data_IF_196053415449
#
_entry.id   IF_196053415449
#
_cell.length_a   1.000
_cell.length_b   1.000
_cell.length_c   1.000
_cell.angle_alpha   90.00
_cell.angle_beta   90.00
_cell.angle_gamma   90.00
#
_symmetry.space_group_name_H-M   'P 1'
#
loop_
_entity.id
_entity.type
_entity.pdbx_description
1 polymer ?
#
# COMPACT_ATOMS: atom_id res chain seq x y z
N UNK A 1 12.76 -4.92 -39.69
CA UNK A 1 11.97 -5.42 -38.30
C UNK A 1 12.95 -5.00 -37.36
N UNK A 2 12.01 -3.07 -36.55
CA UNK A 2 12.57 -2.92 -35.52
C UNK A 2 12.47 -3.46 -33.83
N UNK A 3 13.60 -4.14 -33.71
CA UNK A 3 13.20 -4.91 -32.27
C UNK A 3 13.57 -3.27 -31.32
N UNK A 4 12.06 -2.93 -30.77
CA UNK A 4 11.79 -1.50 -30.01
C UNK A 4 12.02 -2.66 -28.70
N UNK A 5 12.45 -2.94 -27.69
CA UNK A 5 11.84 -3.67 -26.62
C UNK A 5 11.00 -2.11 -26.29
N UNK A 6 9.78 -2.61 -26.30
CA UNK A 6 8.98 -1.50 -25.50
C UNK A 6 9.02 -1.43 -24.27
N UNK A 7 9.72 -0.03 -24.08
CA UNK A 7 9.76 -0.41 -22.29
C UNK A 7 8.76 -0.18 -21.25
N UNK A 8 8.29 -1.23 -20.81
CA UNK A 8 7.08 -1.22 -20.31
C UNK A 8 6.23 -0.50 -19.87
N UNK A 9 7.27 0.26 -19.17
CA UNK A 9 6.77 1.47 -17.96
C UNK A 9 6.71 2.74 -18.17
N UNK A 10 6.53 3.11 -20.36
CA UNK A 10 6.67 4.31 -20.27
C UNK A 10 5.89 5.72 -19.89
N UNK A 11 4.22 4.87 -19.40
CA UNK A 11 3.35 5.78 -19.40
C UNK A 11 3.53 6.44 -17.53
N UNK A 12 4.33 5.15 -16.74
CA UNK A 12 4.74 5.66 -15.32
C UNK A 12 5.91 6.80 -15.03
N UNK A 13 7.02 6.66 -16.34
CA UNK A 13 8.02 7.55 -16.17
C UNK A 13 7.81 9.04 -17.16
N UNK A 14 6.55 8.62 -17.29
CA UNK A 14 5.99 10.00 -17.87
C UNK A 14 5.93 10.84 -16.76
N UNK A 15 4.84 10.37 -16.31
CA UNK A 15 3.88 10.69 -15.26
C UNK A 15 5.11 11.32 -14.13
N UNK A 16 6.20 10.30 -14.00
CA UNK A 16 7.24 11.23 -13.06
C UNK A 16 7.64 12.77 -13.08
N UNK A 17 7.81 12.86 -14.39
CA UNK A 17 8.48 14.00 -14.93
C UNK A 17 6.95 14.68 -14.60
N UNK A 18 6.22 14.71 -14.68
CA UNK A 18 5.22 15.65 -14.09
C UNK A 18 4.53 15.97 -12.70
N UNK A 19 5.14 15.50 -11.43
CA UNK A 19 4.87 15.27 -10.32
C UNK A 19 5.50 16.36 -9.69
N UNK A 20 5.35 17.01 -8.82
CA UNK A 20 6.11 17.97 -7.61
C UNK A 20 7.21 17.16 -6.96
N UNK A 21 8.08 17.11 -7.17
CA UNK A 21 9.11 16.77 -6.34
C UNK A 21 9.19 16.90 -4.90
N UNK A 22 9.03 15.95 -3.65
CA UNK A 22 9.29 16.26 -2.18
C UNK A 22 10.47 16.88 -1.79
N UNK A 23 10.24 17.56 -0.99
CA UNK A 23 11.57 18.56 -0.36
C UNK A 23 13.02 17.40 0.34
N UNK A 24 11.98 16.18 0.63
CA UNK A 24 12.78 15.48 1.16
C UNK A 24 12.01 13.82 1.20
N UNK A 25 12.37 13.07 0.29
CA UNK A 25 11.99 11.84 0.28
C UNK A 25 12.00 10.96 0.94
N UNK A 26 11.09 10.32 2.09
CA UNK A 26 11.59 9.01 2.66
C UNK A 26 12.73 8.27 1.96
N UNK A 27 13.67 7.42 3.23
CA UNK A 27 14.27 6.77 2.65
C UNK A 27 14.20 5.34 1.85
N UNK A 28 14.32 4.85 0.36
CA UNK A 28 14.18 3.71 0.09
C UNK A 28 14.88 2.46 1.06
N UNK A 29 13.93 2.07 1.41
CA UNK A 29 14.28 0.65 2.25
C UNK A 29 13.31 -0.40 1.75
N UNK A 30 13.89 -1.30 1.77
CA UNK A 30 12.82 -3.23 1.60
C UNK A 30 12.87 -3.54 2.90
N UNK A 31 11.74 -3.73 3.70
CA UNK A 31 11.64 -4.87 4.58
C UNK A 31 11.02 -6.42 3.92
N UNK A 32 12.22 -7.13 3.91
CA UNK A 32 12.22 -8.50 3.50
C UNK A 32 12.38 -9.39 4.39
N UNK A 33 11.18 -10.15 4.09
CA UNK A 33 11.38 -11.38 4.66
C UNK A 33 11.64 -12.68 3.87
N UNK A 34 12.37 -13.39 4.33
CA UNK A 34 12.62 -14.67 2.96
C UNK A 34 12.84 -16.21 3.53
N UNK A 35 12.23 -16.94 2.92
CA UNK A 35 12.30 -18.36 3.40
C UNK A 35 13.13 -19.12 2.09
N UNK A 36 14.27 -19.51 2.06
CA UNK A 36 15.31 -20.05 1.55
C UNK A 36 15.71 -21.23 1.38
N UNK A 37 16.81 -21.84 0.70
CA UNK A 37 16.94 -23.06 1.66
C UNK A 37 18.04 -23.39 2.26
N UNK A 38 18.77 -22.11 2.48
CA UNK A 38 19.94 -22.05 3.62
C UNK A 38 19.40 -21.03 4.99
N UNK A 39 17.75 -20.63 4.78
CA UNK A 39 16.96 -20.11 5.80
C UNK A 39 15.59 -20.65 5.60
N UNK A 40 15.24 -21.97 6.26
CA UNK A 40 14.28 -22.58 6.05
C UNK A 40 13.19 -22.37 6.86
N UNK A 41 13.71 -21.72 8.07
CA UNK A 41 12.63 -21.16 9.05
C UNK A 41 12.33 -19.81 8.78
N UNK A 42 12.53 -19.10 7.33
CA UNK A 42 12.80 -17.74 6.64
C UNK A 42 13.12 -16.58 7.98
N UNK A 43 13.92 -15.43 7.33
CA UNK A 43 14.22 -14.61 7.75
C UNK A 43 13.75 -13.18 7.84
N UNK A 44 14.11 -12.01 8.47
CA UNK A 44 13.75 -10.87 8.41
C UNK A 44 15.16 -10.13 8.04
N UNK A 45 15.01 -8.90 6.57
CA UNK A 45 16.37 -8.33 6.17
C UNK A 45 15.91 -6.88 6.05
N UNK A 46 17.05 -6.08 6.06
CA UNK A 46 16.57 -4.90 5.38
C UNK A 46 17.50 -4.54 3.87
N UNK A 47 16.83 -4.36 2.89
CA UNK A 47 17.69 -3.61 1.60
C UNK A 47 17.09 -2.20 1.05
N UNK A 48 18.39 -2.31 0.79
CA UNK A 48 18.43 -0.51 0.02
C UNK A 48 18.74 -0.62 -1.42
N UNK A 49 18.64 -1.92 -2.16
CA UNK A 49 18.62 -1.78 -3.17
C UNK A 49 17.75 -3.35 -3.69
N UNK A 50 17.09 -2.92 -4.58
CA UNK A 50 16.43 -4.00 -5.12
C UNK A 50 17.18 -5.41 -5.67
N UNK A 51 18.15 -5.32 -6.00
CA UNK A 51 18.97 -6.59 -6.81
C UNK A 51 19.51 -7.34 -5.71
N UNK A 52 19.19 -7.05 -4.59
CA UNK A 52 19.41 -7.93 -3.42
C UNK A 52 18.33 -9.43 -3.26
N UNK A 53 17.15 -8.97 -4.30
CA UNK A 53 15.95 -9.55 -4.29
C UNK A 53 16.24 -10.54 -5.24
N UNK A 54 17.28 -10.93 -5.72
CA UNK A 54 17.74 -11.72 -7.07
C UNK A 54 18.21 -12.69 -6.49
N UNK A 55 18.34 -13.34 -5.55
CA UNK A 55 18.23 -14.49 -4.72
C UNK A 55 16.74 -15.33 -4.92
N UNK A 56 17.34 -16.83 -5.16
CA UNK A 56 15.83 -17.70 -4.64
C UNK A 56 15.15 -17.74 -3.63
N UNK A 57 14.10 -17.51 -3.34
CA UNK A 57 13.42 -17.94 -2.25
C UNK A 57 11.87 -18.59 -2.50
N UNK A 58 11.74 -19.60 -1.45
CA UNK A 58 10.32 -20.44 -1.77
C UNK A 58 9.33 -19.56 -1.40
N UNK A 59 9.59 -18.56 -0.46
CA UNK A 59 8.82 -17.25 -0.46
C UNK A 59 9.64 -16.12 0.15
N UNK A 60 8.83 -15.19 -0.25
CA UNK A 60 9.25 -14.11 -0.03
C UNK A 60 8.37 -12.45 0.20
N UNK A 61 8.38 -12.24 1.29
CA UNK A 61 7.51 -10.71 1.51
C UNK A 61 8.14 -9.70 1.85
N UNK A 62 7.56 -8.75 0.52
CA UNK A 62 8.91 -7.81 0.74
C UNK A 62 7.05 -6.16 0.88
N UNK A 63 7.71 -5.43 2.09
CA UNK A 63 7.57 -3.88 2.37
C UNK A 63 8.10 -3.01 1.66
N UNK A 64 7.50 -2.78 0.49
CA UNK A 64 8.07 -1.34 -0.48
C UNK A 64 7.69 -0.11 0.13
N UNK A 65 8.29 1.16 0.22
CA UNK A 65 7.54 2.29 0.02
C UNK A 65 6.46 2.23 -1.06
N UNK A 66 5.69 3.67 -0.90
CA UNK A 66 5.00 3.21 -1.62
C UNK A 66 5.22 4.29 -3.27
N UNK A 67 4.88 3.67 -4.47
CA UNK A 67 5.40 3.58 -5.38
C UNK A 67 4.59 4.47 -6.65
N UNK A 68 4.88 6.10 -5.80
CA UNK A 68 4.14 7.13 -6.62
C UNK A 68 5.42 7.48 -7.76
N UNK A 69 5.44 7.75 -8.88
CA UNK A 69 6.09 8.04 -9.92
C UNK A 69 6.88 9.20 -9.28
N UNK A 70 7.89 9.22 -9.09
CA UNK A 70 8.52 10.71 -8.26
C UNK A 70 10.23 10.19 -9.03
N UNK A 71 10.67 11.55 -9.39
CA UNK A 71 11.77 11.76 -10.08
C UNK A 71 12.90 10.52 -9.05
N UNK A 72 13.00 10.87 -7.66
CA UNK A 72 14.16 10.60 -7.08
C UNK A 72 13.85 9.32 -6.85
N UNK A 73 12.80 8.79 -6.96
CA UNK A 73 12.21 7.15 -6.38
C UNK A 73 12.41 6.34 -7.71
N UNK A 74 12.36 7.02 -8.65
CA UNK A 74 12.18 6.54 -9.97
C UNK A 74 13.12 5.20 -10.45
N UNK A 75 14.45 5.22 -10.40
CA UNK A 75 15.18 4.31 -10.58
C UNK A 75 15.09 2.67 -9.54
N UNK A 76 14.89 3.17 -8.37
CA UNK A 76 14.61 1.83 -7.51
C UNK A 76 13.47 1.46 -7.77
N UNK A 77 12.23 2.12 -7.97
CA UNK A 77 10.96 1.70 -8.09
C UNK A 77 11.13 0.81 -9.21
N UNK A 78 11.75 1.08 -10.64
CA UNK A 78 11.54 0.14 -12.07
C UNK A 78 12.57 -0.72 -11.48
N UNK A 79 13.79 -0.58 -10.93
CA UNK A 79 14.33 -2.19 -10.57
C UNK A 79 13.80 -2.81 -10.15
N UNK A 80 12.41 -2.50 -9.11
CA UNK A 80 11.97 -3.30 -8.44
C UNK A 80 11.08 -4.31 -9.62
N UNK A 81 10.12 -3.43 -10.31
CA UNK A 81 9.10 -3.56 -11.04
C UNK A 81 10.09 -4.80 -12.28
N UNK A 82 11.07 -4.30 -13.15
CA UNK A 82 11.47 -5.38 -13.55
C UNK A 82 12.45 -6.56 -13.31
N UNK A 83 12.79 -6.63 -11.68
CA UNK A 83 13.62 -7.92 -11.05
C UNK A 83 12.12 -9.04 -10.86
N UNK A 84 11.26 -8.27 -10.18
CA UNK A 84 9.77 -9.31 -10.17
C UNK A 84 8.93 -9.15 -11.07
N UNK A 85 9.11 -8.92 -12.24
CA UNK A 85 8.64 -9.03 -13.31
C UNK A 85 6.60 -8.52 -13.27
N UNK A 86 7.14 -7.25 -12.53
CA UNK A 86 5.54 -6.69 -12.40
C UNK A 86 4.75 -5.78 -13.60
N UNK A 87 3.61 -6.03 -14.01
CA UNK A 87 3.37 -6.02 -15.62
C UNK A 87 2.79 -4.55 -15.43
N UNK A 88 3.01 -4.21 -16.70
CA UNK A 88 2.75 -2.64 -16.87
C UNK A 88 1.28 -1.90 -16.27
N UNK A 89 0.37 -3.29 -16.29
CA UNK A 89 -1.27 -2.87 -16.22
C UNK A 89 -0.99 -3.06 -14.91
N UNK A 90 -0.29 -3.44 -13.81
CA UNK A 90 0.09 -2.77 -12.64
C UNK A 90 0.23 -1.74 -12.43
N UNK A 91 0.88 -0.89 -13.26
CA UNK A 91 1.45 0.45 -12.99
C UNK A 91 0.64 1.78 -13.45
N UNK A 92 -0.37 0.81 -14.48
CA UNK A 92 -0.85 2.14 -15.60
C UNK A 92 -2.48 1.90 -14.20
N UNK A 93 -3.17 1.08 -13.39
CA UNK A 93 -3.96 1.46 -12.50
C UNK A 93 -3.87 2.41 -11.35
N UNK A 94 -2.56 2.54 -11.00
CA UNK A 94 -2.15 3.31 -10.20
C UNK A 94 -2.23 4.46 -10.60
N UNK A 95 -2.13 5.09 -12.17
CA UNK A 95 -1.54 6.18 -12.73
C UNK A 95 -3.37 7.01 -13.00
N UNK A 96 -4.09 5.88 -12.68
CA UNK A 96 -5.88 6.17 -12.91
C UNK A 96 -6.58 6.25 -11.70
N UNK A 97 -5.70 6.52 -10.87
CA UNK A 97 -6.03 6.58 -9.21
C UNK A 97 -7.71 6.12 -8.93
N UNK A 98 -7.79 4.08 -9.74
CA UNK A 98 -8.65 3.81 -9.35
C UNK A 98 -9.04 3.60 -8.08
N UNK A 99 -10.24 3.82 -7.07
CA UNK A 99 -10.37 3.58 -5.80
C UNK A 99 -10.18 2.01 -5.77
N UNK A 100 -10.43 1.02 -6.35
CA UNK A 100 -10.31 -0.43 -5.96
C UNK A 100 -10.02 -0.63 -7.93
N UNK A 101 -8.68 -1.21 -8.41
CA UNK A 101 -8.52 -2.16 -9.55
C UNK A 101 -7.80 -3.70 -8.70
N UNK A 102 -8.28 -4.53 -9.37
CA UNK A 102 -7.64 -6.02 -9.83
C UNK A 102 -7.33 -6.48 -10.63
N UNK A 103 -6.26 -7.11 -10.61
CA UNK A 103 -5.79 -7.80 -12.40
C UNK A 103 -5.39 -9.41 -12.02
N UNK A 104 -4.88 -10.10 -12.88
CA UNK A 104 -4.22 -11.28 -13.01
C UNK A 104 -4.19 -11.35 -14.30
N UNK A 105 -2.46 -11.75 -14.61
CA UNK A 105 -2.03 -12.33 -15.72
C UNK A 105 -1.15 -13.52 -15.28
N UNK A 106 -1.34 -14.49 -16.92
CA UNK A 106 -0.04 -15.09 -16.50
C UNK A 106 0.57 -15.30 -17.73
N UNK A 107 1.65 -15.51 -17.64
CA UNK A 107 3.12 -14.78 -18.38
C UNK A 107 4.28 -16.36 -17.95
N UNK A 108 5.38 -15.69 -18.88
CA UNK A 108 6.13 -16.60 -19.05
C UNK A 108 6.81 -17.26 -17.74
N UNK A 109 6.61 -16.26 -16.76
CA UNK A 109 7.25 -16.74 -15.10
C UNK A 109 6.51 -16.89 -14.05
N UNK A 110 4.67 -17.55 -14.56
CA UNK A 110 4.08 -17.67 -13.85
C UNK A 110 2.92 -16.96 -13.85
N UNK A 111 2.14 -16.82 -12.75
CA UNK A 111 0.94 -15.96 -12.49
C UNK A 111 1.31 -15.20 -11.50
N UNK A 112 0.73 -13.93 -11.70
CA UNK A 112 0.46 -13.21 -10.84
C UNK A 112 -0.59 -12.28 -10.59
N UNK A 113 -0.74 -11.53 -9.22
CA UNK A 113 -2.17 -11.06 -9.11
C UNK A 113 -2.29 -9.95 -8.34
N UNK A 114 -3.08 -8.64 -8.12
CA UNK A 114 -2.64 -7.83 -7.66
C UNK A 114 -3.66 -6.59 -7.50
N UNK A 115 -3.99 -6.05 -6.43
CA UNK A 115 -4.53 -4.87 -6.35
C UNK A 115 -4.07 -3.79 -5.55
N UNK A 116 -4.90 -2.84 -6.41
CA UNK A 116 -4.87 -1.03 -5.61
C UNK A 116 -5.83 -0.96 -4.43
N UNK A 117 -5.55 -0.37 -3.33
CA UNK A 117 -6.20 0.10 -2.35
C UNK A 117 -6.17 1.51 -2.05
N UNK A 118 -7.00 2.24 -2.43
CA UNK A 118 -7.54 3.83 -1.96
C UNK A 118 -8.48 4.07 -1.36
N UNK A 119 -7.91 4.27 0.28
CA UNK A 119 -9.41 5.01 0.95
C UNK A 119 -9.13 6.27 1.66
N UNK A 120 -10.34 6.69 2.15
CA UNK A 120 -10.37 7.86 3.02
C UNK A 120 -9.38 8.04 4.64
N UNK A 121 -8.27 8.96 4.66
CA UNK A 121 -8.17 9.12 5.56
C UNK A 121 -8.80 9.90 6.79
N UNK A 122 -8.84 9.84 8.18
CA UNK A 122 -9.60 10.50 8.69
C UNK A 122 -8.75 10.67 10.22
N UNK A 123 -7.73 10.99 10.41
CA UNK A 123 -7.15 10.75 11.56
C UNK A 123 -7.42 11.66 12.50
N UNK A 124 -7.50 11.30 13.82
CA UNK A 124 -8.17 12.47 15.28
C UNK A 124 -6.77 13.38 15.88
N UNK A 125 -7.15 14.36 16.03
CA UNK A 125 -6.26 15.19 16.83
C UNK A 125 -6.94 14.87 18.16
N UNK A 126 -6.24 14.47 19.80
CA UNK A 126 -7.42 14.68 20.58
C UNK A 126 -6.22 15.85 21.30
N UNK A 127 -7.01 16.82 22.08
CA UNK A 127 -6.34 18.35 23.31
C UNK A 127 -7.48 17.71 24.65
N UNK A 128 -6.60 17.33 25.53
CA UNK A 128 -7.36 17.30 26.84
C UNK A 128 -8.10 18.86 27.06
N UNK A 129 -9.20 18.20 27.77
CA UNK A 129 -10.33 19.19 27.87
C UNK A 129 -11.37 19.71 26.51
N UNK A 130 -10.95 19.22 25.18
CA UNK A 130 -11.49 19.37 24.12
C UNK A 130 -11.89 18.11 23.56
N UNK A 131 -13.01 18.48 22.69
CA UNK A 131 -14.08 17.60 21.34
C UNK A 131 -12.68 17.43 20.62
N UNK A 132 -12.14 15.96 19.76
CA UNK A 132 -11.91 15.26 18.92
C UNK A 132 -12.34 15.98 17.83
N UNK A 133 -10.67 16.47 17.30
CA UNK A 133 -10.75 17.32 15.75
C UNK A 133 -10.38 16.53 14.83
N UNK A 134 -10.81 16.72 13.28
CA UNK A 134 -9.75 16.22 12.58
C UNK A 134 -8.70 16.96 11.95
N UNK A 135 -7.48 16.23 12.30
CA UNK A 135 -5.98 16.57 11.68
C UNK A 135 -6.39 16.73 10.63
N UNK A 136 -6.16 18.29 9.81
CA UNK A 136 -6.61 18.64 8.71
C UNK A 136 -4.73 18.64 7.66
N UNK A 137 -5.08 17.38 6.99
CA UNK A 137 -3.95 17.18 6.18
C UNK A 137 -4.21 17.52 4.54
N UNK A 138 -3.27 18.00 3.78
CA UNK A 138 -3.36 18.46 3.07
C UNK A 138 -3.40 17.22 1.76
N UNK A 139 -4.06 17.22 0.84
CA UNK A 139 -4.33 15.98 -0.15
C UNK A 139 -2.75 16.01 -0.56
N UNK A 140 -1.77 16.35 -0.14
CA UNK A 140 -0.52 15.88 -1.03
C UNK A 140 0.55 17.33 -0.54
N UNK A 141 1.93 16.76 -0.78
CA UNK A 141 3.11 17.98 -0.04
C UNK A 141 2.81 19.12 -1.22
N UNK A 142 3.09 20.59 -0.81
CA UNK A 142 2.99 21.65 -1.28
C UNK A 142 1.63 22.12 -1.68
N UNK A 143 0.69 21.64 -1.34
CA UNK A 143 -0.68 21.96 -1.27
C UNK A 143 -1.07 22.74 0.07
N UNK A 144 -1.64 23.87 0.72
CA UNK A 144 -2.53 24.42 1.29
C UNK A 144 -2.90 23.32 2.26
N UNK A 145 -2.56 22.76 3.81
CA UNK A 145 -3.96 22.42 4.40
C UNK A 145 -5.23 23.03 4.43
N UNK A 146 -6.42 22.59 4.27
CA UNK A 146 -7.31 23.93 4.59
C UNK A 146 -7.61 24.73 5.35
N UNK A 147 -8.66 25.35 6.01
CA UNK A 147 -8.56 26.17 6.65
C UNK A 147 -9.85 25.95 7.59
N UNK A 148 -10.59 24.52 6.86
CA UNK A 148 -12.01 24.40 7.98
C UNK A 148 -11.69 23.27 8.75
N UNK A 149 -11.90 22.88 9.78
CA UNK A 149 -11.59 22.27 10.70
C UNK A 149 -11.84 20.87 10.95
N UNK A 150 -12.73 20.52 9.89
CA UNK A 150 -13.12 19.06 9.46
C UNK A 150 -12.70 18.36 8.00
N UNK A 151 -11.57 19.00 7.51
CA UNK A 151 -11.36 18.88 6.05
C UNK A 151 -10.01 18.23 5.92
N UNK A 152 -9.96 16.46 5.99
CA UNK A 152 -8.75 15.87 5.61
C UNK A 152 -8.96 15.48 4.20
N UNK A 153 -7.64 16.15 3.53
CA UNK A 153 -7.69 15.57 1.78
C UNK A 153 -6.87 14.64 1.64
N UNK A 154 -6.29 14.58 3.07
CA UNK A 154 -5.17 12.39 2.85
C UNK A 154 -6.13 11.63 2.78
N UNK A 155 -5.00 10.98 1.43
CA UNK A 155 -5.46 9.55 1.52
C UNK A 155 -4.72 8.34 1.29
N UNK A 156 -5.43 7.28 1.88
CA UNK A 156 -4.18 5.68 2.24
C UNK A 156 -4.17 5.01 1.18
N UNK A 157 -3.15 4.99 0.66
CA UNK A 157 -2.72 4.33 -0.45
C UNK A 157 -1.46 3.46 -0.54
N UNK A 158 -1.72 1.82 -0.66
CA UNK A 158 -1.51 0.95 -0.69
C UNK A 158 -1.65 -0.16 -2.07
N UNK A 159 -0.31 -0.67 -2.61
CA UNK A 159 -0.45 -1.57 -3.51
C UNK A 159 0.11 -2.72 -3.27
N UNK A 160 -0.41 -3.96 -3.99
CA UNK A 160 -0.42 -5.23 -3.50
C UNK A 160 0.01 -6.06 -4.66
N UNK A 161 0.83 -6.44 -4.31
CA UNK A 161 1.44 -7.92 -5.65
C UNK A 161 1.68 -9.04 -5.34
N UNK A 162 0.99 -10.04 -6.14
CA UNK A 162 1.67 -11.00 -5.62
C UNK A 162 2.40 -12.19 -6.95
N UNK A 163 2.96 -12.37 -7.11
CA UNK A 163 3.06 -13.86 -7.77
C UNK A 163 3.74 -15.08 -7.30
N UNK A 164 2.98 -16.25 -7.92
CA UNK A 164 3.45 -17.24 -8.39
C UNK A 164 3.92 -17.89 -9.47
N UNK A 165 5.71 -17.79 -8.92
CA UNK A 165 6.66 -18.58 -9.92
C UNK A 165 6.67 -20.14 -10.57
N UNK A 166 6.46 -20.87 -11.65
CA UNK A 166 6.33 -22.03 -11.93
C UNK A 166 7.10 -23.03 -11.36
N UNK A 167 8.18 -22.75 -10.48
CA UNK A 167 9.32 -23.40 -9.59
C UNK A 167 8.43 -23.44 -8.26
N UNK A 168 7.17 -22.71 -8.03
CA UNK A 168 6.46 -22.92 -6.97
C UNK A 168 6.94 -21.75 -6.15
N UNK A 169 8.22 -21.20 -6.64
CA UNK A 169 8.19 -19.76 -5.96
C UNK A 169 7.31 -18.56 -5.51
N UNK A 170 6.79 -18.20 -4.26
CA UNK A 170 5.87 -17.05 -4.19
C UNK A 170 6.60 -15.90 -3.40
N UNK A 171 5.78 -14.87 -4.17
CA UNK A 171 6.44 -13.47 -3.51
C UNK A 171 5.01 -12.36 -3.49
N UNK A 172 5.34 -11.59 -2.36
CA UNK A 172 3.87 -10.68 -2.12
C UNK A 172 5.08 -9.74 -1.82
N UNK A 173 4.49 -8.56 -2.49
CA UNK A 173 4.85 -7.01 -2.29
C UNK A 173 3.82 -6.23 -1.73
N UNK A 174 4.11 -5.73 -1.40
CA UNK A 174 3.25 -4.42 -0.23
C UNK A 174 3.58 -3.00 -0.56
N UNK A 175 3.09 -2.46 -1.23
CA UNK A 175 4.00 -1.18 -1.33
C UNK A 175 3.04 -0.33 -0.67
N UNK A 176 3.61 0.55 0.52
CA UNK A 176 2.97 1.51 1.14
C UNK A 176 1.97 1.15 2.07
N UNK A 177 2.65 -0.47 2.85
CA UNK A 177 1.16 -0.84 3.60
C UNK A 177 1.07 -0.86 4.81
N UNK A 178 -0.38 -0.38 5.47
CA UNK A 178 -0.58 -0.18 6.25
C UNK A 178 -0.09 -1.07 7.32
N UNK A 179 -0.42 0.21 8.81
CA UNK A 179 0.63 -0.63 10.24
C UNK A 179 -0.30 -2.01 10.68
N UNK A 180 -1.71 -2.15 10.56
CA UNK A 180 -2.84 -3.22 10.62
C UNK A 180 -1.97 -4.44 9.38
N UNK A 181 -1.56 -4.38 8.42
CA UNK A 181 -1.22 -5.18 7.40
C UNK A 181 0.00 -5.81 8.05
N UNK A 182 0.68 -4.69 8.22
CA UNK A 182 1.83 -5.14 8.45
C UNK A 182 2.00 -6.24 9.75
N UNK A 183 1.26 -6.13 11.05
CA UNK A 183 1.09 -6.96 12.13
C UNK A 183 0.40 -7.97 11.68
N UNK A 184 -0.33 -8.27 10.70
CA UNK A 184 -0.99 -9.21 10.05
C UNK A 184 -0.59 -10.24 9.70
N UNK A 185 0.73 -9.70 8.87
CA UNK A 185 1.78 -10.48 8.40
C UNK A 185 2.70 -10.88 9.25
N UNK A 186 3.00 -10.28 10.18
CA UNK A 186 3.96 -10.74 11.21
C UNK A 186 3.48 -11.75 12.47
N UNK A 187 2.32 -11.81 12.34
CA UNK A 187 1.34 -12.74 13.10
C UNK A 187 1.12 -13.90 12.35
N UNK A 188 1.48 -13.97 10.91
CA UNK A 188 1.16 -15.16 10.27
C UNK A 188 2.56 -15.59 10.40
N UNK A 189 3.76 -15.03 10.04
CA UNK A 189 5.10 -15.32 10.05
C UNK A 189 5.24 -16.46 11.55
N UNK A 190 4.73 -15.44 12.75
CA UNK A 190 5.17 -16.11 14.12
C UNK A 190 4.99 -17.50 13.98
N UNK A 191 3.04 -17.57 13.27
CA UNK A 191 2.60 -18.75 13.30
C UNK A 191 2.94 -19.85 12.93
N UNK A 192 4.43 -19.65 12.00
CA UNK A 192 4.91 -20.68 11.79
C UNK A 192 4.21 -21.82 10.50
N UNK A 193 3.06 -21.01 10.05
CA UNK A 193 1.87 -21.73 9.02
C UNK A 193 2.34 -21.38 7.67
N UNK A 194 3.45 -20.77 7.28
CA UNK A 194 3.77 -20.01 6.21
C UNK A 194 4.01 -20.75 4.83
N UNK A 195 4.24 -22.19 5.42
CA UNK A 195 4.16 -22.98 4.26
C UNK A 195 2.94 -23.27 3.70
N UNK A 196 1.72 -23.62 4.04
CA UNK A 196 0.33 -22.88 3.30
C UNK A 196 0.49 -22.08 2.27
N UNK A 197 1.30 -20.97 2.18
CA UNK A 197 1.29 -19.88 0.71
C UNK A 197 1.89 -20.40 -0.29
N UNK A 198 2.83 -21.65 -0.51
CA UNK A 198 3.23 -22.40 -1.21
C UNK A 198 2.45 -22.86 -2.04
N UNK A 199 1.13 -23.91 -1.25
CA UNK A 199 0.19 -24.31 -2.37
C UNK A 199 -0.92 -23.77 -2.60
N UNK A 200 -1.10 -22.45 -1.49
CA UNK A 200 -2.41 -21.50 -2.09
C UNK A 200 -2.26 -20.37 -1.89
N UNK A 201 -1.33 -19.37 -2.42
CA UNK A 201 -0.60 -18.03 -2.11
C UNK A 201 -1.59 -16.92 -1.77
N UNK A 202 -2.67 -17.23 -2.61
CA UNK A 202 -3.92 -16.16 -1.79
C UNK A 202 -4.19 -15.75 -0.80
N UNK A 203 -3.53 -16.84 0.36
CA UNK A 203 -4.01 -16.90 1.36
C UNK A 203 -3.02 -15.36 2.27
N UNK A 204 -1.92 -15.23 1.34
CA UNK A 204 -1.19 -14.11 1.18
C UNK A 204 -2.20 -12.41 1.60
N UNK A 205 -2.67 -12.80 0.64
CA UNK A 205 -3.98 -11.60 0.12
C UNK A 205 -5.40 -11.62 1.38
N UNK A 206 -5.51 -12.67 1.71
CA UNK A 206 -6.72 -13.05 2.66
C UNK A 206 -6.05 -12.10 3.92
N UNK A 207 -4.71 -12.64 4.32
CA UNK A 207 -3.79 -11.82 5.48
C UNK A 207 -4.08 -10.17 4.98
N UNK A 208 -3.46 -9.77 3.74
CA UNK A 208 -3.79 -8.43 3.42
C UNK A 208 -5.09 -7.42 3.48
N UNK A 209 -6.09 -8.39 3.20
CA UNK A 209 -7.31 -7.79 3.45
C UNK A 209 -7.92 -7.74 4.51
N UNK A 210 -7.41 -8.62 5.65
CA UNK A 210 -7.96 -8.45 6.62
C UNK A 210 -7.17 -7.36 7.92
N UNK A 211 -6.03 -7.29 6.97
CA UNK A 211 -5.36 -5.78 8.10
C UNK A 211 -5.85 -4.70 7.44
N UNK A 212 -6.49 -4.69 6.39
CA UNK A 212 -7.07 -3.35 5.59
C UNK A 212 -8.26 -3.15 6.41
N UNK A 213 -8.96 -4.16 6.23
CA UNK A 213 -10.24 -4.15 7.17
C UNK A 213 -10.64 -3.46 8.48
N UNK A 214 -9.27 -4.04 8.85
CA UNK A 214 -9.02 -3.24 10.30
C UNK A 214 -8.94 -1.85 10.44
N UNK A 215 -8.08 -1.11 9.13
CA UNK A 215 -8.08 0.12 9.35
C UNK A 215 -9.29 0.81 8.56
N UNK A 216 -9.77 0.29 7.64
CA UNK A 216 -11.11 0.64 7.18
C UNK A 216 -11.97 0.85 8.74
N UNK A 217 -11.88 -0.32 9.38
CA UNK A 217 -13.03 -0.49 10.38
C UNK A 217 -12.62 0.83 11.31
N UNK A 218 -11.14 1.27 11.69
CA UNK A 218 -10.81 2.20 12.70
C UNK A 218 -11.19 3.42 11.88
N UNK A 219 -11.02 3.94 10.54
CA UNK A 219 -11.27 5.12 10.00
C UNK A 219 -12.64 5.12 10.18
N UNK A 220 -13.76 4.21 10.42
CA UNK A 220 -15.30 4.52 10.60
C UNK A 220 -15.58 4.85 11.76
N UNK A 221 -14.89 4.17 12.91
CA UNK A 221 -15.32 4.50 14.44
C UNK A 221 -14.86 6.17 14.60
N UNK A 222 -13.48 6.62 13.92
CA UNK A 222 -12.93 7.97 14.12
C UNK A 222 -13.81 9.21 13.52
N UNK A 223 -14.45 8.76 12.33
CA UNK A 223 -15.43 9.46 11.51
C UNK A 223 -17.07 9.41 12.93
N UNK A 224 -17.34 8.36 13.10
CA UNK A 224 -18.72 8.29 14.22
C UNK A 224 -18.29 8.94 15.36
N UNK A 225 -16.96 9.25 15.63
CA UNK A 225 -16.56 10.10 16.94
C UNK A 225 -16.65 11.95 16.76
N UNK A 226 -16.79 11.70 15.75
CA UNK A 226 -16.54 13.52 15.56
C UNK A 226 -17.76 14.20 14.46
N UNK A 227 -18.55 12.96 13.90
CA UNK A 227 -19.44 13.69 13.60
C UNK A 227 -20.69 12.64 14.28
N UNK A 228 -20.86 11.49 15.09
CA UNK A 228 -22.19 11.02 15.54
C UNK A 228 -22.72 12.12 16.29
N UNK A 229 -21.86 12.91 17.18
CA UNK A 229 -22.19 13.93 17.97
C UNK A 229 -23.40 14.99 17.12
N UNK A 230 -23.21 15.23 16.10
CA UNK A 230 -23.70 16.41 15.08
C UNK A 230 -24.81 15.79 14.36
N UNK A 231 -24.59 14.56 14.48
CA UNK A 231 -26.08 13.91 13.23
C UNK A 231 -27.19 13.70 14.63
N UNK A 232 -27.52 13.46 16.02
CA UNK A 232 -27.93 13.21 17.17
C UNK A 232 -28.17 14.56 17.68
N UNK A 233 -27.65 15.31 17.27
CA UNK A 233 -28.44 16.64 17.45
C UNK A 233 -29.35 16.98 16.59
N UNK A 234 -30.62 16.15 17.46
CA UNK A 234 -31.93 16.41 17.38
C UNK A 234 -32.37 18.41 16.81
N UNK A 235 -32.86 18.38 16.31
CA UNK A 235 -33.79 20.42 16.04
C UNK A 235 -34.71 20.14 17.10
N UNK A 236 -34.62 20.33 18.68
CA UNK A 236 -35.47 19.82 19.63
C UNK A 236 -34.48 21.46 20.40
N UNK A 237 -35.09 22.55 20.07
CA UNK A 237 -36.09 23.23 21.43
C UNK A 237 -35.38 25.25 20.59
N UNK A 238 -36.51 25.35 19.69
CA UNK A 238 -36.78 26.65 20.18
C UNK A 238 -38.33 26.74 20.02
N UNK A 239 -39.44 26.26 21.02
CA UNK A 239 -40.72 26.86 20.94
C UNK A 239 -41.05 26.36 22.64
N UNK A 240 -40.26 27.12 23.54
CA UNK A 240 -41.69 28.10 24.29
C UNK A 240 -40.27 28.72 25.50
N UNK A 241 -41.22 29.79 26.47
CA UNK A 241 -41.74 30.41 26.60
C UNK A 241 -42.01 31.99 25.98
N UNK A 242 -42.49 32.68 25.57
CA UNK A 242 -43.34 33.73 26.84
C UNK A 242 -42.12 34.41 27.87
#
# INVERSE_FOLDING_TARGET
MSWAIDDDYEAFKRAAHHGHALILPPPWLLHVWDVTDENPEGVWHVESNPQSLQSKARLRIVFAPFHDPEPCSLPSVLALFRLLHVPSDFTTSVLQSVCHSFGRKTDNYGCCSWFHFLFKNISLKHQNGKLPEVDNRAASAGYASSTLPQADYSWLKSSFFLRQHDDGGTVLVCFGAQPRVWQRIELFIDSGKWADAGINPYVLFDLVLDGLYFEVDETVWNMNTVFGPLEHVQWGDKSSGQ
#
